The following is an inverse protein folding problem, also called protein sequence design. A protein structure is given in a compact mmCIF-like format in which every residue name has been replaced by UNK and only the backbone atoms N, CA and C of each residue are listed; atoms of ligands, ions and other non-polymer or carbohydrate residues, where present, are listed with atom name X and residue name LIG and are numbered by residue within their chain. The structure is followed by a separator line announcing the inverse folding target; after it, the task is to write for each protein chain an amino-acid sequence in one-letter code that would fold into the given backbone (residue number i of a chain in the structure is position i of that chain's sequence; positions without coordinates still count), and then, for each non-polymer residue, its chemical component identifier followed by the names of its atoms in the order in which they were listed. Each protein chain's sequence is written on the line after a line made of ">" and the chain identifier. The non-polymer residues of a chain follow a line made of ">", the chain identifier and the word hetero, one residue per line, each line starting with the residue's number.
data_IF_843525868597
#
_entry.id   IF_843525868597
#
_cell.length_a   1.000
_cell.length_b   1.000
_cell.length_c   1.000
_cell.angle_alpha   90.00
_cell.angle_beta   90.00
_cell.angle_gamma   90.00
#
_symmetry.space_group_name_H-M   'P 1'
#
loop_
_entity.id
_entity.type
_entity.pdbx_description
1 polymer ?
#
# COMPACT_ATOMS: atom_id res chain seq x y z
N UNK A 1 28.44 -28.64 24.46
CA UNK A 1 28.03 -27.27 25.01
C UNK A 1 26.82 -26.62 24.83
N UNK A 2 26.07 -26.10 25.97
CA UNK A 2 24.83 -25.23 25.22
C UNK A 2 25.99 -23.75 24.88
N UNK A 3 25.19 -23.17 24.01
CA UNK A 3 25.75 -21.79 23.74
C UNK A 3 26.49 -20.74 24.85
N UNK A 4 28.06 -20.28 24.89
CA UNK A 4 28.44 -19.59 26.01
C UNK A 4 27.98 -17.95 25.61
N UNK A 5 27.97 -17.50 26.37
CA UNK A 5 27.90 -15.67 26.40
C UNK A 5 29.35 -14.77 25.92
N UNK A 6 29.28 -14.54 24.76
CA UNK A 6 30.96 -14.42 24.78
C UNK A 6 30.92 -12.25 24.85
N UNK A 7 29.56 -11.80 25.39
CA UNK A 7 29.83 -10.97 25.83
C UNK A 7 30.55 -9.60 26.81
N UNK A 8 30.76 -10.52 27.34
CA UNK A 8 31.66 -10.24 28.60
C UNK A 8 33.09 -9.58 27.73
N UNK A 9 33.91 -10.56 26.70
CA UNK A 9 34.65 -10.31 26.07
C UNK A 9 34.96 -9.48 25.39
N UNK A 10 34.61 -8.47 25.17
CA UNK A 10 34.13 -7.27 24.19
C UNK A 10 35.10 -6.15 25.27
N UNK A 11 34.79 -5.83 26.76
CA UNK A 11 35.51 -5.12 26.95
C UNK A 11 36.86 -5.57 28.30
N UNK A 12 36.93 -6.37 28.35
CA UNK A 12 37.98 -7.68 28.95
C UNK A 12 38.31 -8.62 29.07
N UNK A 13 39.04 -9.89 28.94
CA UNK A 13 39.18 -10.55 28.82
C UNK A 13 38.24 -11.60 29.70
N UNK A 14 37.71 -12.39 29.11
CA UNK A 14 36.58 -13.42 29.29
C UNK A 14 36.99 -13.87 31.00
N UNK A 15 36.19 -13.89 32.05
CA UNK A 15 36.66 -14.29 33.47
C UNK A 15 37.16 -15.80 33.56
N UNK A 16 36.47 -16.14 33.16
CA UNK A 16 36.03 -18.05 33.48
C UNK A 16 36.86 -18.86 32.40
N UNK A 17 36.61 -17.89 30.85
CA UNK A 17 36.88 -18.59 30.04
C UNK A 17 38.17 -18.29 29.22
N UNK A 18 39.04 -18.94 28.43
CA UNK A 18 40.13 -18.20 27.62
C UNK A 18 39.83 -17.73 26.21
N UNK A 19 38.74 -16.66 26.49
CA UNK A 19 38.76 -15.86 25.08
C UNK A 19 38.54 -14.39 25.41
N UNK A 20 39.96 -14.24 25.32
CA UNK A 20 40.74 -13.04 24.91
C UNK A 20 39.69 -11.59 24.39
N UNK A 21 40.43 -10.61 24.47
CA UNK A 21 39.24 -9.37 23.97
C UNK A 21 39.63 -9.36 22.19
N UNK A 22 40.96 -9.90 21.88
CA UNK A 22 41.58 -9.70 20.76
C UNK A 22 40.78 -10.57 19.60
N UNK A 23 40.58 -11.93 20.10
CA UNK A 23 39.85 -12.84 19.57
C UNK A 23 37.64 -13.09 19.42
N UNK A 24 37.77 -11.55 20.59
CA UNK A 24 36.23 -11.51 19.99
C UNK A 24 36.11 -10.53 19.06
N UNK A 25 37.10 -9.72 18.99
CA UNK A 25 37.32 -8.50 17.83
C UNK A 25 37.05 -9.40 16.28
N UNK A 26 38.39 -10.06 16.46
CA UNK A 26 38.35 -11.42 15.31
C UNK A 26 37.33 -12.10 15.19
N UNK A 27 36.53 -12.34 15.44
CA UNK A 27 34.90 -13.28 15.56
C UNK A 27 34.24 -12.44 14.51
N UNK A 28 34.14 -11.03 15.16
CA UNK A 28 33.47 -9.85 14.77
C UNK A 28 33.44 -9.68 13.34
N UNK A 29 34.98 -9.24 12.96
CA UNK A 29 35.11 -8.62 12.22
C UNK A 29 35.37 -9.59 11.18
N UNK A 30 35.09 -11.06 11.29
CA UNK A 30 34.71 -12.04 10.05
C UNK A 30 33.54 -11.88 9.39
N UNK A 31 32.69 -11.62 10.55
CA UNK A 31 31.12 -11.48 10.15
C UNK A 31 30.94 -10.24 9.74
N UNK A 32 31.35 -8.60 9.89
CA UNK A 32 31.20 -7.57 9.81
C UNK A 32 30.95 -7.33 8.31
N UNK A 33 31.43 -8.09 7.44
CA UNK A 33 31.07 -7.42 6.16
C UNK A 33 30.03 -8.20 5.38
N UNK A 34 29.44 -9.18 5.95
CA UNK A 34 27.97 -10.75 5.61
C UNK A 34 27.52 -9.67 5.60
N UNK A 35 26.71 -9.50 4.14
CA UNK A 35 25.01 -9.15 4.02
C UNK A 35 24.07 -10.25 4.41
N UNK A 36 23.62 -10.10 5.59
CA UNK A 36 22.54 -10.79 6.06
C UNK A 36 21.41 -10.76 5.06
N UNK A 37 20.78 -11.17 4.15
CA UNK A 37 19.60 -11.74 3.60
C UNK A 37 18.75 -13.20 3.98
N UNK A 38 17.32 -12.68 4.36
CA UNK A 38 16.44 -13.77 4.11
C UNK A 38 16.39 -14.64 2.71
N UNK A 39 16.92 -15.02 2.52
CA UNK A 39 16.26 -16.26 0.82
C UNK A 39 15.93 -17.32 1.40
N UNK A 40 14.00 -17.25 0.53
CA UNK A 40 13.19 -18.26 0.39
C UNK A 40 14.05 -19.49 0.11
N UNK A 41 13.98 -20.35 0.52
CA UNK A 41 14.57 -21.52 -0.07
C UNK A 41 13.33 -22.11 -0.68
N UNK A 42 13.41 -22.78 -2.04
CA UNK A 42 12.52 -23.13 -2.41
C UNK A 42 12.21 -24.84 -2.40
N UNK A 43 11.35 -25.59 -1.07
CA UNK A 43 11.77 -26.83 -1.16
C UNK A 43 11.37 -27.73 -2.25
N UNK A 44 10.67 -27.20 -2.87
CA UNK A 44 10.11 -28.22 -4.08
C UNK A 44 10.48 -27.32 -5.51
N UNK A 45 11.59 -27.20 -6.21
CA UNK A 45 11.96 -26.65 -7.58
C UNK A 45 11.66 -27.43 -8.84
N UNK A 46 10.83 -28.96 -8.79
CA UNK A 46 10.12 -29.12 -10.13
C UNK A 46 8.42 -28.68 -10.06
N UNK A 47 7.65 -28.52 -8.99
CA UNK A 47 6.62 -27.80 -8.72
C UNK A 47 6.51 -26.44 -9.37
N UNK A 48 8.12 -25.30 -8.87
CA UNK A 48 7.96 -24.22 -9.02
C UNK A 48 8.05 -24.02 -9.98
N UNK A 49 8.97 -24.50 -10.78
CA UNK A 49 9.59 -24.29 -11.99
C UNK A 49 8.01 -24.95 -13.66
N UNK A 50 7.14 -25.51 -12.96
CA UNK A 50 5.77 -25.58 -14.08
C UNK A 50 5.40 -24.90 -13.54
N UNK A 51 4.55 -24.28 -12.29
CA UNK A 51 4.20 -23.41 -11.79
C UNK A 51 4.61 -21.77 -12.80
N UNK A 52 5.78 -21.85 -12.42
CA UNK A 52 6.83 -20.22 -13.38
C UNK A 52 6.54 -19.95 -14.72
N UNK A 53 6.59 -21.33 -15.36
CA UNK A 53 6.30 -21.78 -16.83
C UNK A 53 4.71 -21.40 -17.57
N UNK A 54 4.08 -22.07 -16.29
CA UNK A 54 2.54 -21.68 -16.70
C UNK A 54 2.45 -20.24 -16.55
N UNK A 55 2.28 -19.64 -15.70
CA UNK A 55 2.92 -18.31 -15.07
C UNK A 55 3.09 -17.26 -16.28
N UNK A 56 4.41 -17.73 -16.68
CA UNK A 56 4.59 -17.11 -18.41
C UNK A 56 4.06 -17.11 -19.45
N UNK A 57 3.61 -17.76 -19.42
CA UNK A 57 2.32 -17.83 -20.71
C UNK A 57 1.68 -17.01 -20.77
N UNK A 58 0.95 -16.91 -19.36
CA UNK A 58 -0.04 -15.81 -18.99
C UNK A 58 0.56 -14.69 -19.17
N UNK A 59 1.81 -13.76 -18.51
CA UNK A 59 2.70 -12.47 -18.96
C UNK A 59 2.62 -12.35 -20.18
N UNK A 60 3.16 -13.37 -20.88
CA UNK A 60 3.70 -13.01 -22.21
C UNK A 60 2.52 -12.83 -23.37
N UNK A 61 1.29 -13.36 -22.89
CA UNK A 61 -0.06 -12.83 -23.56
C UNK A 61 -0.81 -11.25 -22.97
N UNK A 62 -0.30 -10.97 -21.72
CA UNK A 62 -0.58 -10.20 -21.40
C UNK A 62 0.00 -9.01 -21.79
N UNK A 63 1.66 -8.89 -21.39
CA UNK A 63 2.40 -8.29 -21.94
C UNK A 63 2.59 -7.60 -23.52
N UNK A 64 2.03 -8.73 -24.37
CA UNK A 64 1.83 -8.71 -25.94
C UNK A 64 0.54 -7.87 -26.29
N UNK A 65 -0.62 -8.49 -24.90
CA UNK A 65 -1.88 -7.41 -25.34
C UNK A 65 -2.01 -6.27 -24.67
N UNK A 66 -0.93 -5.73 -23.89
CA UNK A 66 -0.37 -4.31 -23.02
C UNK A 66 -0.11 -3.34 -24.51
N UNK A 67 1.02 -4.01 -24.97
CA UNK A 67 1.91 -3.54 -25.91
C UNK A 67 0.54 -2.74 -27.05
N UNK A 68 -0.14 -3.60 -27.81
CA UNK A 68 -1.05 -3.64 -28.88
C UNK A 68 -2.06 -2.67 -28.17
N UNK A 69 -2.29 -2.63 -27.08
CA UNK A 69 -3.25 -1.78 -26.74
C UNK A 69 -2.52 -0.46 -26.54
N UNK A 70 -1.34 -0.70 -26.06
CA UNK A 70 -0.63 0.98 -25.35
C UNK A 70 -0.63 1.67 -26.88
N UNK A 71 -0.21 1.11 -27.70
CA UNK A 71 0.07 2.15 -29.00
C UNK A 71 -1.51 2.49 -29.68
N UNK A 72 -2.61 1.69 -29.11
CA UNK A 72 -3.85 2.10 -30.07
C UNK A 72 -4.35 3.22 -28.97
N UNK A 73 -4.50 3.13 -27.68
CA UNK A 73 -4.66 3.78 -26.38
C UNK A 73 -4.17 5.17 -26.43
N UNK A 74 -2.77 4.98 -26.70
CA UNK A 74 -1.82 6.25 -26.59
C UNK A 74 -2.25 6.93 -27.64
N UNK A 75 -2.46 6.70 -28.96
CA UNK A 75 -2.71 7.27 -30.09
C UNK A 75 -4.34 7.88 -29.99
N UNK A 76 -5.27 7.09 -29.70
CA UNK A 76 -6.41 7.56 -29.27
C UNK A 76 -6.71 9.04 -28.58
N UNK A 77 -6.10 8.46 -27.33
CA UNK A 77 -5.91 9.65 -25.70
C UNK A 77 -5.35 10.88 -26.78
N UNK A 78 -4.38 10.40 -27.46
CA UNK A 78 -3.70 12.15 -27.74
C UNK A 78 -4.43 12.22 -28.80
N UNK A 79 -5.32 11.86 -30.19
CA UNK A 79 -6.25 12.28 -30.68
C UNK A 79 -7.58 13.12 -30.28
N UNK A 80 -7.79 11.85 -29.28
CA UNK A 80 -8.99 12.92 -28.08
C UNK A 80 -8.65 13.89 -27.59
N UNK A 81 -7.75 14.23 -26.69
CA UNK A 81 -7.16 15.34 -26.00
C UNK A 81 -6.71 16.43 -27.18
N UNK A 82 -6.26 16.27 -28.56
CA UNK A 82 -6.40 17.40 -29.34
C UNK A 82 -7.55 17.55 -29.84
N UNK A 83 -8.36 17.01 -29.96
CA UNK A 83 -9.69 17.45 -30.39
C UNK A 83 -11.06 18.08 -29.25
N UNK A 84 -10.15 17.50 -28.22
CA UNK A 84 -11.26 18.37 -27.10
C UNK A 84 -9.95 17.96 -25.95
N UNK A 85 -9.40 19.22 -25.94
CA UNK A 85 -8.15 19.31 -25.03
C UNK A 85 -9.26 20.08 -23.63
N UNK A 86 -8.27 19.54 -22.35
CA UNK A 86 -8.76 19.96 -21.19
C UNK A 86 -9.39 21.55 -21.32
N UNK A 87 -10.73 21.42 -21.40
CA UNK A 87 -11.13 22.87 -20.82
C UNK A 87 -10.33 23.92 -19.80
N UNK A 88 -9.18 24.50 -19.93
CA UNK A 88 -8.39 25.56 -18.20
C UNK A 88 -10.34 25.15 -17.20
N UNK A 89 -10.37 24.45 -16.29
CA UNK A 89 -10.86 24.67 -15.52
C UNK A 89 -10.91 26.16 -14.76
N UNK A 90 -12.43 26.45 -15.31
CA UNK A 90 -12.37 28.00 -15.04
C UNK A 90 -12.92 27.72 -13.43
N UNK A 91 -12.21 29.20 -12.57
CA UNK A 91 -11.92 29.21 -11.46
C UNK A 91 -13.23 28.93 -10.71
N UNK A 92 -13.14 28.03 -9.99
CA UNK A 92 -13.85 27.26 -9.18
C UNK A 92 -13.53 27.39 -7.87
N UNK A 93 -14.45 27.37 -7.01
CA UNK A 93 -14.67 27.68 -5.56
C UNK A 93 -14.96 26.45 -4.80
N UNK A 94 -14.07 26.04 -4.27
CA UNK A 94 -14.56 24.74 -3.12
C UNK A 94 -15.47 25.34 -2.17
N UNK A 95 -16.69 24.88 -1.99
CA UNK A 95 -17.54 24.99 -1.21
C UNK A 95 -17.69 24.08 -0.05
N UNK A 96 -17.71 23.82 1.42
CA UNK A 96 -17.71 23.31 2.24
C UNK A 96 -19.36 23.33 2.14
N UNK A 97 -19.88 21.99 2.07
CA UNK A 97 -21.41 21.69 2.45
C UNK A 97 -21.77 21.51 3.76
N UNK A 98 -21.79 22.62 4.39
CA UNK A 98 -22.48 22.83 5.85
C UNK A 98 -23.87 21.69 6.22
N UNK A 99 -24.27 21.46 7.29
CA UNK A 99 -25.50 20.81 7.88
C UNK A 99 -25.72 19.20 7.05
N UNK A 100 -24.49 18.56 6.92
CA UNK A 100 -25.13 17.08 6.15
C UNK A 100 -26.07 16.41 6.73
N UNK A 101 -27.15 16.15 6.54
CA UNK A 101 -27.96 14.55 7.30
C UNK A 101 -27.59 13.67 6.87
N UNK A 102 -26.97 12.55 7.79
CA UNK A 102 -26.66 11.08 6.90
C UNK A 102 -27.52 10.03 7.72
N UNK A 103 -28.25 9.50 6.88
CA UNK A 103 -29.14 8.51 7.51
C UNK A 103 -28.65 6.94 6.71
N UNK A 104 -28.59 5.61 7.27
CA UNK A 104 -28.45 4.71 6.92
C UNK A 104 -29.19 3.76 6.51
N UNK A 105 -29.42 3.08 5.39
CA UNK A 105 -30.97 2.31 4.36
C UNK A 105 -30.73 0.91 5.78
N UNK A 106 -29.60 0.40 5.83
CA UNK A 106 -29.43 -0.88 6.63
C UNK A 106 -28.93 -0.67 8.47
N UNK A 107 -29.41 0.57 9.24
CA UNK A 107 -29.54 0.94 10.02
C UNK A 107 -27.67 1.14 10.90
N UNK A 108 -26.49 1.63 10.17
CA UNK A 108 -25.58 2.79 10.86
C UNK A 108 -25.61 3.41 11.37
N UNK A 109 -25.22 3.85 12.46
CA UNK A 109 -25.09 4.47 13.07
C UNK A 109 -24.05 5.49 13.30
N UNK A 110 -24.22 6.77 13.05
CA UNK A 110 -23.02 7.80 12.45
C UNK A 110 -23.29 8.71 13.71
N UNK A 111 -21.82 9.41 14.09
CA UNK A 111 -21.76 10.45 14.98
C UNK A 111 -20.99 12.05 14.24
N UNK A 112 -21.78 12.69 14.10
CA UNK A 112 -21.34 13.60 13.76
C UNK A 112 -20.03 14.82 14.73
N UNK A 113 -18.34 15.31 14.62
CA UNK A 113 -17.41 15.06 15.33
C UNK A 113 -17.73 16.84 15.46
N UNK A 114 -18.56 17.42 14.85
CA UNK A 114 -18.65 18.92 14.48
C UNK A 114 -17.51 19.80 13.78
N UNK A 115 -16.73 19.38 12.91
CA UNK A 115 -15.46 20.02 12.00
C UNK A 115 -16.67 19.36 10.71
N UNK A 116 -17.57 18.62 10.47
CA UNK A 116 -18.33 18.62 9.48
C UNK A 116 -17.53 16.89 8.80
N UNK A 117 -16.98 16.15 9.53
CA UNK A 117 -17.05 14.39 9.55
C UNK A 117 -17.85 13.70 10.54
N UNK A 118 -18.14 12.81 10.28
CA UNK A 118 -19.03 11.88 10.66
C UNK A 118 -18.15 10.54 11.02
N UNK A 119 -17.93 10.26 12.34
CA UNK A 119 -17.48 8.58 12.78
C UNK A 119 -18.87 7.51 12.35
N UNK A 120 -18.50 6.88 11.92
CA UNK A 120 -19.65 5.44 11.50
C UNK A 120 -18.91 4.70 13.06
N UNK A 121 -19.93 4.31 13.48
CA UNK A 121 -20.05 3.40 14.44
C UNK A 121 -19.79 1.75 14.12
N UNK A 122 -18.81 1.11 15.07
CA UNK A 122 -17.67 -0.23 13.61
C UNK A 122 -19.09 -1.00 14.12
N UNK A 123 -19.69 -1.59 15.31
CA UNK A 123 -20.27 -1.79 15.70
C UNK A 123 -21.96 -1.84 15.20
N UNK A 124 -22.22 -1.25 14.63
CA UNK A 124 -23.74 -1.04 13.59
C UNK A 124 -22.93 -1.21 12.10
N UNK A 125 -22.47 -1.68 11.80
CA UNK A 125 -21.90 -1.54 9.79
C UNK A 125 -22.65 -3.28 9.77
N UNK A 126 -23.81 -3.19 8.59
CA UNK A 126 -24.03 -4.44 7.76
C UNK A 126 -22.94 -4.63 6.65
N UNK A 127 -22.73 -5.61 6.33
CA UNK A 127 -21.80 -5.52 4.79
C UNK A 127 -22.62 -5.38 3.60
N UNK A 128 -22.79 -4.46 2.79
CA UNK A 128 -23.71 -3.81 1.69
C UNK A 128 -24.15 -2.61 2.34
N UNK A 129 -23.96 -1.98 3.79
CA UNK A 129 -24.76 -0.58 3.70
C UNK A 129 -24.91 0.32 3.02
N UNK A 130 -26.08 1.24 2.52
CA UNK A 130 -26.21 1.80 1.89
C UNK A 130 -26.55 3.54 2.69
N UNK A 131 -26.43 4.39 2.55
CA UNK A 131 -26.33 5.33 3.26
C UNK A 131 -26.64 6.79 1.73
N UNK A 132 -27.90 7.78 2.65
CA UNK A 132 -28.01 9.12 2.04
C UNK A 132 -27.66 9.75 2.92
N UNK A 133 -26.89 10.78 2.25
CA UNK A 133 -26.81 12.05 2.66
C UNK A 133 -27.15 13.15 2.00
N UNK A 134 -27.80 13.94 2.51
CA UNK A 134 -28.64 15.24 2.37
C UNK A 134 -28.22 16.53 2.79
N UNK A 135 -28.06 17.48 1.94
CA UNK A 135 -27.80 18.73 2.14
C UNK A 135 -28.74 19.82 1.29
N UNK A 136 -28.46 21.41 1.87
CA UNK A 136 -29.19 22.11 0.86
C UNK A 136 -27.93 22.87 0.78
N UNK A 137 -27.53 23.09 -0.47
CA UNK A 137 -26.56 23.99 -1.40
C UNK A 137 -26.41 25.43 -1.46
N UNK A 138 -26.04 26.24 -1.23
CA UNK A 138 -26.32 27.85 -2.04
C UNK A 138 -25.45 28.25 -3.34
N UNK A 139 -24.79 27.30 -3.86
CA UNK A 139 -24.37 27.08 -5.21
C UNK A 139 -25.05 27.01 -5.96
N UNK A 140 -25.17 28.13 -7.28
CA UNK A 140 -25.84 28.40 -8.09
C UNK A 140 -25.98 26.91 -9.34
N UNK A 141 -24.74 26.29 -9.48
CA UNK A 141 -24.23 24.92 -10.15
C UNK A 141 -23.96 23.92 -9.59
N UNK A 142 -23.57 22.94 -9.29
CA UNK A 142 -22.67 22.02 -8.92
C UNK A 142 -22.17 21.73 -10.38
N UNK A 143 -20.84 20.97 -10.39
CA UNK A 143 -19.96 20.42 -11.52
C UNK A 143 -19.59 19.33 -10.37
N UNK A 144 -19.23 19.09 -9.76
CA UNK A 144 -18.48 17.42 -8.93
C UNK A 144 -18.58 17.39 -7.75
N UNK A 145 -18.96 16.28 -7.52
CA UNK A 145 -18.91 15.93 -5.81
C UNK A 145 -17.94 15.16 -5.08
N UNK A 146 -16.16 15.51 -5.10
CA UNK A 146 -15.30 14.50 -4.76
C UNK A 146 -15.54 13.89 -3.65
N UNK A 147 -15.57 12.08 -4.00
CA UNK A 147 -15.46 11.13 -2.73
C UNK A 147 -14.29 10.80 -1.92
#
# INVERSE_FOLDING_TARGET
>A
MLGVTIGCARCHDHKFDPIPTRDYYRLITTFATTIRSEIDVDLKPDETRAALAKWQVVQEKKDSWVGQMGERIVARTLYCLGKNPPHESGKFEWLVLDDLEIKSLNGAAFKSQGDGSFLLNPGTIQKGDRWVITTESKAKALTGIPC
#
